data_IF_406423071872
#
_entry.id   IF_406423071872
#
_cell.length_a   1.000
_cell.length_b   1.000
_cell.length_c   1.000
_cell.angle_alpha   90.00
_cell.angle_beta   90.00
_cell.angle_gamma   90.00
#
_symmetry.space_group_name_H-M   'P 1'
#
loop_
_entity.id
_entity.type
_entity.pdbx_description
1 polymer ?
#
# COMPACT_ATOMS: atom_id res chain seq x y z
N UNK A 1 1.20 -17.24 2.85
CA UNK A 1 0.40 -17.24 1.31
C UNK A 1 -0.02 -15.76 0.56
N UNK A 2 0.70 -14.92 1.15
CA UNK A 2 0.25 -13.45 0.26
C UNK A 2 1.21 -13.56 -0.84
N UNK A 3 2.58 -13.60 -0.90
CA UNK A 3 3.78 -13.88 -1.98
C UNK A 3 3.35 -14.29 -3.01
N UNK A 4 2.84 -15.65 -2.59
CA UNK A 4 2.40 -16.89 -3.49
C UNK A 4 1.17 -16.27 -4.83
N UNK A 5 0.37 -15.24 -3.56
CA UNK A 5 -0.89 -15.06 -4.51
C UNK A 5 -0.34 -13.57 -5.06
N UNK A 6 0.20 -13.17 -4.69
CA UNK A 6 1.26 -11.49 -5.57
C UNK A 6 1.55 -12.58 -6.93
N UNK A 7 2.45 -13.43 -6.86
CA UNK A 7 3.17 -14.17 -8.01
C UNK A 7 2.03 -14.25 -9.13
N UNK A 8 0.97 -15.30 -8.40
CA UNK A 8 -0.05 -15.58 -9.13
C UNK A 8 -1.17 -14.40 -9.69
N UNK A 9 -1.41 -13.41 -9.50
CA UNK A 9 -2.01 -12.02 -9.84
C UNK A 9 -1.24 -11.51 -10.79
N UNK A 10 0.11 -11.29 -10.60
CA UNK A 10 0.93 -10.85 -11.50
C UNK A 10 1.14 -11.22 -12.62
N UNK A 11 1.10 -12.44 -12.36
CA UNK A 11 0.99 -13.55 -14.03
C UNK A 11 -0.04 -13.32 -14.64
N UNK A 12 -1.60 -13.80 -14.04
CA UNK A 12 -2.94 -13.65 -14.87
C UNK A 12 -3.07 -12.50 -14.98
N UNK A 13 -2.87 -11.39 -14.40
CA UNK A 13 -4.22 -9.96 -14.19
C UNK A 13 -2.55 -8.90 -14.62
N UNK A 14 -1.28 -9.17 -14.46
CA UNK A 14 -0.41 -8.16 -14.32
C UNK A 14 -0.25 -7.42 -13.06
N UNK A 15 1.08 -6.41 -12.80
CA UNK A 15 1.22 -6.14 -11.36
C UNK A 15 0.74 -5.15 -11.23
N UNK A 16 -0.21 -4.38 -11.90
CA UNK A 16 -1.15 -2.83 -11.91
C UNK A 16 -2.37 -3.16 -12.11
N UNK A 17 -2.70 -4.44 -12.15
CA UNK A 17 -4.71 -5.05 -11.63
C UNK A 17 -4.67 -4.67 -10.26
N UNK A 18 -5.84 -4.72 -10.07
CA UNK A 18 -6.42 -3.94 -8.86
C UNK A 18 -6.57 -5.26 -7.90
N UNK A 19 -6.59 -6.29 -8.06
CA UNK A 19 -6.52 -7.62 -7.04
C UNK A 19 -4.70 -7.73 -7.17
N UNK A 20 -4.21 -7.30 -7.66
CA UNK A 20 -2.59 -7.46 -7.65
C UNK A 20 -2.06 -6.74 -6.17
N UNK A 21 -2.73 -5.14 -6.74
CA UNK A 21 -2.50 -3.93 -5.99
C UNK A 21 -2.74 -4.27 -4.46
N UNK A 22 -4.51 -4.68 -4.52
CA UNK A 22 -4.49 -5.22 -2.94
C UNK A 22 -4.14 -6.50 -2.24
N UNK A 23 -3.41 -7.40 -2.98
CA UNK A 23 -2.60 -8.29 -2.53
C UNK A 23 -0.81 -7.43 -1.99
N UNK A 24 -0.58 -6.61 -2.74
CA UNK A 24 0.32 -5.66 -2.53
C UNK A 24 0.01 -5.10 -0.99
N UNK A 25 -1.37 -4.14 -1.43
CA UNK A 25 -1.60 -3.88 0.30
C UNK A 25 -1.69 -4.82 1.51
N UNK A 26 -2.11 -5.66 1.47
CA UNK A 26 -2.14 -6.58 2.55
C UNK A 26 -0.69 -7.09 2.71
N UNK A 27 0.39 -7.42 1.95
CA UNK A 27 1.50 -7.73 2.10
C UNK A 27 2.24 -6.37 3.23
N UNK A 28 1.70 -5.16 2.79
CA UNK A 28 2.41 -3.91 3.53
C UNK A 28 1.72 -4.08 5.37
N UNK A 29 0.30 -4.37 5.60
CA UNK A 29 -0.53 -4.63 6.14
C UNK A 29 0.65 -5.84 7.47
N UNK A 30 0.68 -7.15 6.88
CA UNK A 30 1.26 -7.97 6.97
C UNK A 30 2.85 -7.73 7.65
N UNK A 31 3.54 -6.95 6.61
CA UNK A 31 5.00 -6.47 7.06
C UNK A 31 4.84 -5.61 8.48
N UNK A 32 4.07 -4.69 8.26
CA UNK A 32 3.90 -3.73 9.59
C UNK A 32 3.51 -4.25 11.31
N UNK A 33 2.88 -5.23 10.83
CA UNK A 33 2.23 -6.18 11.73
C UNK A 33 3.50 -7.37 12.50
N UNK A 34 4.86 -7.30 11.49
CA UNK A 34 5.98 -7.46 11.80
C UNK A 34 6.75 -6.84 12.72
N UNK A 35 6.74 -5.58 12.62
CA UNK A 35 7.88 -4.11 12.37
C UNK A 35 8.56 -4.34 11.85
N UNK A 36 8.36 -4.86 10.56
CA UNK A 36 9.56 -4.48 9.39
C UNK A 36 8.77 -3.04 8.62
N UNK A 37 9.08 -2.54 8.70
CA UNK A 37 8.52 -0.90 8.35
C UNK A 37 9.06 -0.51 7.08
N UNK A 38 10.13 -1.17 7.16
CA UNK A 38 10.66 -0.91 5.37
C UNK A 38 9.88 -1.29 4.57
N UNK A 39 9.84 -2.51 4.67
CA UNK A 39 9.27 -3.67 3.79
C UNK A 39 7.94 -3.42 3.66
N UNK A 40 7.10 -2.51 4.61
CA UNK A 40 5.90 -2.09 4.26
C UNK A 40 5.48 -0.98 3.91
N UNK A 41 5.93 -0.10 4.01
CA UNK A 41 6.15 1.00 3.45
C UNK A 41 6.72 0.89 1.50
N UNK A 42 7.26 -0.22 1.31
CA UNK A 42 7.79 -0.29 0.31
C UNK A 42 6.30 -1.28 -0.73
N UNK A 43 5.68 -2.05 0.15
CA UNK A 43 4.17 -2.38 -0.16
C UNK A 43 3.23 -1.35 -0.75
N UNK A 44 3.48 -0.43 0.72
CA UNK A 44 2.35 0.38 0.39
C UNK A 44 2.43 1.56 -0.69
N UNK A 45 3.67 2.07 -0.95
CA UNK A 45 3.80 2.52 -1.82
C UNK A 45 3.57 2.15 -3.61
N UNK A 46 4.07 1.05 -3.74
CA UNK A 46 3.90 0.11 -4.91
C UNK A 46 2.43 0.19 -4.94
N UNK A 47 1.59 -0.21 -3.93
CA UNK A 47 -0.31 -0.12 -4.12
C UNK A 47 -0.52 1.15 -4.12
N UNK A 48 0.29 2.03 -3.72
CA UNK A 48 -0.50 3.67 -3.82
C UNK A 48 -0.06 4.17 -5.20
N UNK A 49 1.14 4.45 -6.02
CA UNK A 49 1.14 4.09 -7.55
C UNK A 49 0.54 3.67 -8.62
N UNK A 50 0.30 2.31 -8.49
CA UNK A 50 -0.78 1.61 -9.34
C UNK A 50 -2.38 1.95 -8.79
N UNK A 51 -3.15 2.28 -7.65
CA UNK A 51 -3.67 2.32 -7.19
C UNK A 51 -4.49 3.96 -8.03
N UNK A 52 -3.63 4.69 -7.60
CA UNK A 52 -3.72 6.20 -8.74
C UNK A 52 -3.66 6.26 -9.70
N UNK A 53 -2.90 5.12 -10.59
CA UNK A 53 -2.79 4.86 -12.14
C UNK A 53 -3.40 4.57 -12.74
N UNK A 54 -4.49 3.34 -11.87
CA UNK A 54 -5.77 2.34 -12.31
C UNK A 54 -6.96 3.26 -11.71
N UNK A 55 -7.18 4.18 -10.94
CA UNK A 55 -9.04 4.66 -10.59
C UNK A 55 -8.42 6.04 -10.28
N UNK A 56 -7.29 6.78 -10.39
CA UNK A 56 -7.22 7.93 -10.09
C UNK A 56 -6.59 8.21 -8.23
N UNK A 57 -6.65 9.30 -7.68
CA UNK A 57 -5.91 10.08 -6.26
C UNK A 57 -7.15 9.54 -5.07
N UNK A 58 -8.59 9.93 -5.77
CA UNK A 58 -9.74 10.19 -5.15
C UNK A 58 -10.53 8.55 -4.88
N UNK A 59 -9.64 7.42 -5.66
CA UNK A 59 -10.91 6.22 -5.34
C UNK A 59 -10.74 5.58 -4.26
N UNK A 60 -11.84 5.07 -3.62
CA UNK A 60 -11.81 4.49 -1.97
C UNK A 60 -10.18 3.70 -1.87
N UNK A 61 -10.05 3.08 -3.21
CA UNK A 61 -8.59 2.06 -2.80
C UNK A 61 -7.14 2.71 -2.72
N UNK A 62 -7.36 3.95 -3.23
CA UNK A 62 -6.23 4.86 -3.12
C UNK A 62 -6.28 5.59 -1.85
N UNK A 63 -7.46 6.07 -1.37
CA UNK A 63 -7.25 6.61 0.02
C UNK A 63 -6.76 5.85 1.15
N UNK A 64 -7.41 4.32 0.89
CA UNK A 64 -7.19 3.10 1.74
C UNK A 64 -5.51 3.16 1.94
N UNK A 65 -5.09 3.39 1.17
CA UNK A 65 -3.51 2.96 0.72
C UNK A 65 -2.65 4.32 1.41
N UNK A 66 -3.23 5.28 1.25
CA UNK A 66 -2.61 6.25 1.35
C UNK A 66 -2.90 6.51 3.06
N UNK A 67 -3.89 5.92 3.84
CA UNK A 67 -4.39 5.74 5.42
C UNK A 67 -3.22 5.14 5.75
N UNK A 68 -3.20 3.76 4.97
CA UNK A 68 -1.89 2.62 5.64
C UNK A 68 -0.94 3.51 5.68
N UNK A 69 -0.31 4.19 4.62
CA UNK A 69 1.05 4.77 4.83
C UNK A 69 0.91 5.85 5.89
N UNK A 70 -0.19 6.39 6.33
CA UNK A 70 -0.04 7.65 7.18
C UNK A 70 0.17 7.12 8.39
N UNK A 71 -0.37 5.61 9.10
CA UNK A 71 -0.69 5.64 9.91
C UNK A 71 1.02 4.63 10.26
N UNK A 72 1.12 4.01 9.07
CA UNK A 72 3.42 3.23 9.04
C UNK A 72 4.12 4.23 9.65
N UNK A 73 3.97 5.84 9.46
CA UNK A 73 4.56 6.66 9.60
C UNK A 73 4.57 7.33 10.74
N UNK A 74 3.04 7.54 11.20
CA UNK A 74 2.97 7.43 12.92
C UNK A 74 3.50 6.33 13.75
N UNK A 75 3.62 5.47 13.44
CA UNK A 75 4.15 4.23 14.31
C UNK A 75 5.22 4.26 14.22
N UNK A 76 6.13 5.20 13.40
CA UNK A 76 7.82 4.65 13.06
C UNK A 76 8.27 6.66 13.73
N UNK A 77 7.22 7.11 13.91
CA UNK A 77 7.79 8.55 15.16
C UNK A 77 7.65 9.49 13.93
N UNK A 78 7.74 9.35 12.44
CA UNK A 78 7.75 10.36 11.62
C UNK A 78 6.18 11.02 11.21
N UNK A 79 6.21 11.95 12.40
CA UNK A 79 5.04 12.93 12.20
C UNK A 79 4.60 13.57 11.07
N UNK A 80 6.18 14.29 10.25
CA UNK A 80 6.04 15.21 9.17
C UNK A 80 5.47 14.96 8.24
N UNK A 81 5.76 12.86 7.97
CA UNK A 81 5.44 12.37 6.56
C UNK A 81 3.82 11.54 7.07
N UNK A 82 3.54 11.28 8.24
CA UNK A 82 2.25 10.87 8.57
C UNK A 82 1.40 12.44 8.11
N UNK A 83 1.74 13.72 8.79
CA UNK A 83 0.47 14.60 8.40
C UNK A 83 0.75 15.13 6.57
N UNK A 84 1.74 14.87 5.79
CA UNK A 84 1.61 14.73 4.15
C UNK A 84 0.33 13.83 3.84
N UNK A 85 0.47 12.60 3.96
CA UNK A 85 -0.94 11.55 4.31
C UNK A 85 -1.95 11.49 4.03
N UNK A 86 -2.18 12.32 5.34
CA UNK A 86 -3.29 12.62 6.47
C UNK A 86 -3.91 13.95 4.85
N UNK A 87 -3.04 14.98 4.90
CA UNK A 87 -3.27 16.14 3.80
C UNK A 87 -4.22 15.76 2.41
N UNK A 88 -3.50 14.32 2.09
CA UNK A 88 -4.11 13.87 0.66
C UNK A 88 -5.29 13.06 0.28
N UNK A 89 -6.17 13.39 1.60
CA UNK A 89 -7.25 12.67 2.14
C UNK A 89 -7.99 13.24 1.73
#
# INVERSE_FOLDING_TARGET
MHRRALEGNEKAWGPEHTSTLDTVNRLGDLYADQGKMAEAEAMYRRALEGNEKAWGPEHTSTLNTVHSLGILYADQGKMAEAEAFTRRR
#
